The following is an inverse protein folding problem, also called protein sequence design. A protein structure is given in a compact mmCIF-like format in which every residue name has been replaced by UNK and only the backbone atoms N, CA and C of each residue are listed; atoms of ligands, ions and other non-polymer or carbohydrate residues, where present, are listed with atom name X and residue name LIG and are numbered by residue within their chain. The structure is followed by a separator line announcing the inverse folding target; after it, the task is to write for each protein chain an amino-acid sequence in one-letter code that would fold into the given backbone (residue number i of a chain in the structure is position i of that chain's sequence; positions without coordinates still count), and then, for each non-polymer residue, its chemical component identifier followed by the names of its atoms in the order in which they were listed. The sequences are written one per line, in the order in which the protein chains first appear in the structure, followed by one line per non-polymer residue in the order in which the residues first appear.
data_IF_418659610320
#
_entry.id   IF_418659610320
#
_cell.length_a   1.000
_cell.length_b   1.000
_cell.length_c   1.000
_cell.angle_alpha   90.00
_cell.angle_beta   90.00
_cell.angle_gamma   90.00
#
_symmetry.space_group_name_H-M   'P 1'
#
loop_
_entity.id
_entity.type
_entity.pdbx_description
1 polymer ?
#
# COMPACT_ATOMS: atom_id res chain seq x y z
N UNK A 1 -9.12 -13.86 -7.52
CA UNK A 1 -8.83 -12.99 -8.70
C UNK A 1 -8.53 -11.26 -8.44
N UNK A 2 -7.97 -10.28 -8.11
CA UNK A 2 -7.60 -9.11 -7.62
C UNK A 2 -8.97 -8.03 -7.63
N UNK A 3 -9.41 -7.49 -6.50
CA UNK A 3 -10.62 -6.48 -6.92
C UNK A 3 -10.29 -5.45 -6.61
N UNK A 4 -10.80 -4.15 -6.91
CA UNK A 4 -10.55 -2.84 -6.37
C UNK A 4 -11.05 -2.37 -4.83
N UNK A 5 -10.48 -2.02 -4.05
CA UNK A 5 -11.10 -2.10 -2.68
C UNK A 5 -10.93 -0.59 -2.65
N UNK A 6 -9.98 0.61 -3.30
CA UNK A 6 -10.59 2.09 -3.01
C UNK A 6 -9.50 2.48 -4.19
N UNK A 7 -9.39 4.27 -4.24
CA UNK A 7 -8.73 4.90 -5.21
C UNK A 7 -8.38 5.68 -3.56
N UNK A 8 -7.03 5.90 -3.48
CA UNK A 8 -6.10 6.99 -2.90
C UNK A 8 -5.22 7.96 -3.35
N UNK A 9 -5.77 9.51 -2.72
CA UNK A 9 -5.15 10.33 -3.41
C UNK A 9 -3.68 10.05 -2.87
N UNK A 10 -2.59 10.33 -4.17
CA UNK A 10 -1.65 10.42 -3.90
C UNK A 10 -0.96 9.13 -3.59
N UNK A 11 -1.59 7.72 -3.81
CA UNK A 11 -1.02 6.27 -4.06
C UNK A 11 -1.49 5.99 -4.77
N UNK A 12 -2.79 6.15 -5.74
CA UNK A 12 -3.52 5.04 -6.12
C UNK A 12 -4.80 4.34 -6.42
N UNK A 13 -4.71 2.97 -7.18
CA UNK A 13 -5.75 1.99 -7.05
C UNK A 13 -5.22 0.94 -6.03
N UNK A 14 -5.89 1.29 -4.89
CA UNK A 14 -5.56 -0.01 -3.83
C UNK A 14 -6.51 -1.42 -4.33
N UNK A 15 -6.04 -2.22 -4.57
CA UNK A 15 -6.42 -3.78 -5.05
C UNK A 15 -6.32 -4.54 -3.85
N UNK A 16 -7.23 -5.84 -3.84
CA UNK A 16 -7.10 -7.02 -2.89
C UNK A 16 -7.24 -8.09 -3.76
N UNK A 17 -6.04 -9.04 -2.88
CA UNK A 17 -5.99 -10.30 -3.69
C UNK A 17 -6.28 -10.99 -2.65
N UNK A 18 -7.12 -12.45 -2.36
CA UNK A 18 -7.72 -13.38 -1.66
C UNK A 18 -6.96 -14.86 -1.77
N UNK A 19 -6.03 -15.51 -1.36
CA UNK A 19 -5.27 -16.67 -1.47
C UNK A 19 -4.68 -17.00 -0.02
N UNK A 20 -3.82 -17.92 -0.45
CA UNK A 20 -2.95 -17.99 0.10
C UNK A 20 -1.57 -16.83 -0.66
N UNK A 21 -0.25 -16.70 0.19
CA UNK A 21 0.82 -15.92 -0.21
C UNK A 21 1.08 -16.12 -1.49
N UNK A 22 1.44 -17.20 -1.89
CA UNK A 22 1.98 -17.35 -3.21
C UNK A 22 1.20 -17.55 -4.36
N UNK A 23 -0.33 -17.55 -4.56
CA UNK A 23 -1.45 -17.59 -5.42
C UNK A 23 -1.40 -15.40 -5.39
N UNK A 24 -1.51 -15.22 -3.78
CA UNK A 24 -1.45 -13.52 -3.75
C UNK A 24 -0.24 -13.21 -4.70
N UNK A 25 0.71 -13.35 -4.48
CA UNK A 25 2.05 -12.76 -5.59
C UNK A 25 2.23 -13.35 -6.93
N UNK A 26 1.04 -14.05 -7.63
CA UNK A 26 0.86 -14.28 -8.79
C UNK A 26 -0.40 -13.55 -9.47
N UNK A 27 -1.37 -13.40 -8.60
CA UNK A 27 -2.45 -12.42 -8.96
C UNK A 27 -1.80 -10.98 -8.94
N UNK A 28 -0.98 -10.42 -8.27
CA UNK A 28 -0.44 -9.01 -8.39
C UNK A 28 0.74 -8.97 -8.62
N UNK A 29 0.95 -9.65 -10.21
CA UNK A 29 2.10 -10.28 -11.21
C UNK A 29 2.43 -9.18 -11.55
N UNK A 30 1.72 -8.18 -11.57
CA UNK A 30 2.12 -6.31 -12.32
C UNK A 30 1.69 -5.80 -11.04
N UNK A 31 1.30 -5.78 -10.18
CA UNK A 31 0.81 -4.64 -9.27
C UNK A 31 1.05 -5.28 -7.53
N UNK A 32 2.70 -4.72 -7.60
CA UNK A 32 3.64 -4.91 -6.46
C UNK A 32 2.61 -4.76 -5.45
N UNK A 33 2.75 -6.10 -4.10
CA UNK A 33 2.15 -6.11 -2.80
C UNK A 33 2.24 -4.30 -2.39
N UNK A 34 1.38 -4.26 -1.49
CA UNK A 34 1.29 -2.72 -0.95
C UNK A 34 2.89 -2.59 0.12
N UNK A 35 3.58 -1.41 0.03
CA UNK A 35 4.61 -0.86 0.96
C UNK A 35 3.73 -0.93 2.37
N UNK A 36 4.75 -1.25 3.56
CA UNK A 36 3.87 -0.90 4.89
C UNK A 36 3.74 0.25 4.78
N UNK A 37 4.71 1.35 4.53
CA UNK A 37 4.55 2.59 4.67
C UNK A 37 3.56 3.47 4.20
N UNK A 38 2.90 2.79 2.84
CA UNK A 38 1.97 3.14 1.70
C UNK A 38 0.33 2.81 2.26
N UNK A 39 0.52 1.44 2.92
CA UNK A 39 -0.87 0.92 3.73
C UNK A 39 -0.87 1.91 4.78
N UNK A 40 -0.01 2.21 5.96
CA UNK A 40 0.03 3.39 6.75
C UNK A 40 -0.54 5.04 6.42
N UNK A 41 0.00 5.25 4.90
CA UNK A 41 -0.71 6.30 4.59
C UNK A 41 -2.08 6.16 3.75
N UNK A 42 -2.36 5.26 3.44
CA UNK A 42 -3.80 4.95 3.19
C UNK A 42 -4.86 4.97 4.42
N UNK A 43 -4.32 4.39 5.32
CA UNK A 43 -5.42 4.21 6.38
C UNK A 43 -5.35 5.94 6.64
N UNK A 44 -3.83 6.39 7.41
CA UNK A 44 -4.05 7.98 7.56
C UNK A 44 -5.10 8.78 6.29
N UNK A 45 -4.97 8.63 5.35
CA UNK A 45 -5.75 9.87 4.68
C UNK A 45 -7.19 9.27 4.19
N UNK A 46 -7.82 8.30 4.86
CA UNK A 46 -9.09 7.52 4.86
C UNK A 46 -9.41 7.42 6.49
N UNK A 47 -9.02 8.00 7.67
CA UNK A 47 -9.07 8.03 9.00
C UNK A 47 -9.63 7.01 9.63
N UNK A 48 -9.12 5.99 8.96
CA UNK A 48 -9.87 4.74 9.39
C UNK A 48 -11.07 4.57 8.69
N UNK A 49 -12.20 5.28 8.18
CA UNK A 49 -13.36 5.25 7.79
C UNK A 49 -13.79 4.79 6.31
N UNK A 50 -13.01 3.87 5.73
CA UNK A 50 -13.11 2.83 4.39
C UNK A 50 -12.72 1.51 4.53
N UNK A 51 -13.03 0.80 3.50
CA UNK A 51 -12.84 -0.50 3.21
C UNK A 51 -11.36 -0.92 3.74
N UNK A 52 -9.99 0.25 3.51
CA UNK A 52 -8.67 -0.22 3.51
C UNK A 52 -8.50 0.44 5.17
N UNK A 53 -9.26 1.11 5.71
CA UNK A 53 -9.08 1.91 7.20
C UNK A 53 -9.24 0.97 8.57
N UNK A 54 -10.38 0.53 8.50
CA UNK A 54 -10.83 0.01 9.85
C UNK A 54 -10.22 -1.60 10.40
N UNK A 55 -10.61 -1.89 9.57
CA UNK A 55 -11.05 -3.44 10.28
C UNK A 55 -10.13 -4.81 9.49
N UNK A 56 -9.22 -4.38 8.58
CA UNK A 56 -8.47 -5.79 8.69
C UNK A 56 -6.95 -5.28 8.02
N UNK A 57 -6.14 -6.28 8.56
CA UNK A 57 -4.84 -6.20 8.15
C UNK A 57 -4.38 -6.86 6.84
N UNK A 58 -2.84 -6.70 6.69
CA UNK A 58 -2.58 -7.29 5.15
C UNK A 58 -1.02 -7.17 4.79
N UNK A 59 -1.03 -8.50 4.40
CA UNK A 59 0.50 -8.71 3.71
C UNK A 59 1.32 -7.70 3.38
N UNK A 60 2.55 -6.85 3.43
CA UNK A 60 3.12 -5.98 2.72
C UNK A 60 4.39 -6.34 2.04
N UNK A 61 5.39 -5.77 1.54
CA UNK A 61 6.18 -6.03 1.24
C UNK A 61 7.53 -6.46 2.06
N UNK A 62 7.11 -5.84 3.21
CA UNK A 62 8.30 -5.98 4.39
C UNK A 62 8.18 -7.35 4.86
N UNK A 63 9.50 -7.86 5.36
CA UNK A 63 9.32 -9.35 5.33
C UNK A 63 10.79 -9.83 6.37
N UNK A 64 10.40 -10.22 8.05
CA UNK A 64 11.42 -10.86 8.64
C UNK A 64 12.13 -12.21 8.55
N UNK A 65 13.49 -11.95 8.79
CA UNK A 65 14.43 -12.55 8.73
C UNK A 65 14.80 -13.07 10.28
N UNK A 66 15.25 -14.34 10.62
CA UNK A 66 15.38 -14.78 11.75
C UNK A 66 16.81 -16.21 11.89
N UNK A 67 17.91 -16.00 12.65
CA UNK A 67 18.62 -16.92 13.00
C UNK A 67 18.54 -17.60 14.21
N UNK A 68 19.32 -18.87 14.43
CA UNK A 68 19.44 -19.08 15.76
C UNK A 68 20.49 -18.47 16.46
N UNK A 69 20.05 -17.77 17.80
CA UNK A 69 20.87 -17.12 18.78
C UNK A 69 20.77 -15.53 18.45
N UNK A 70 20.46 -15.32 17.08
CA UNK A 70 20.62 -14.00 16.72
C UNK A 70 19.52 -12.82 16.83
N UNK A 71 19.27 -11.80 16.84
CA UNK A 71 18.49 -11.02 16.79
C UNK A 71 17.55 -10.79 15.73
N UNK A 72 16.65 -10.75 15.51
CA UNK A 72 15.47 -10.84 14.41
C UNK A 72 16.05 -9.50 13.27
N UNK A 73 15.89 -9.88 11.98
CA UNK A 73 15.88 -8.40 11.21
C UNK A 73 14.71 -8.25 10.70
N UNK A 74 14.35 -6.94 9.98
CA UNK A 74 13.75 -6.67 8.96
C UNK A 74 14.15 -6.05 7.74
N UNK A 75 13.61 -6.53 6.98
CA UNK A 75 13.89 -5.96 5.70
C UNK A 75 12.66 -5.25 4.89
N UNK A 76 12.80 -3.78 4.90
CA UNK A 76 11.55 -2.90 4.94
C UNK A 76 11.29 -2.65 3.58
N UNK A 77 12.04 -2.90 2.38
CA UNK A 77 11.53 -2.52 1.12
C UNK A 77 11.36 -3.64 0.28
N UNK A 78 11.63 -5.13 0.55
CA UNK A 78 11.89 -6.18 0.14
C UNK A 78 12.12 -7.37 0.96
N UNK A 79 11.10 -8.11 0.94
CA UNK A 79 11.18 -9.56 1.79
C UNK A 79 12.06 -10.83 0.65
N UNK A 80 12.43 -11.34 1.11
CA UNK A 80 12.70 -12.71 0.20
C UNK A 80 11.55 -13.27 -0.23
N UNK A 81 10.45 -13.50 0.64
CA UNK A 81 9.39 -14.44 -0.01
C UNK A 81 8.39 -13.78 -1.21
N UNK A 82 9.21 -12.13 -1.01
CA UNK A 82 8.35 -11.85 -3.07
C UNK A 82 9.00 -12.83 -4.00
N UNK A 83 9.94 -13.38 -3.71
CA UNK A 83 10.55 -14.41 -4.31
C UNK A 83 9.77 -15.38 -4.41
N UNK A 84 8.92 -15.74 -5.63
CA UNK A 84 7.76 -16.96 -6.00
C UNK A 84 8.45 -18.09 -5.51
N UNK A 85 9.34 -18.79 -5.94
CA UNK A 85 9.84 -20.47 -5.26
C UNK A 85 10.44 -20.28 -3.63
N UNK A 86 10.56 -19.48 -3.21
CA UNK A 86 10.93 -19.10 -1.72
C UNK A 86 9.15 -18.87 -1.28
N UNK A 87 7.72 -18.15 -1.70
CA UNK A 87 6.97 -18.27 -1.55
C UNK A 87 6.07 -19.48 -1.24
N UNK A 88 6.38 -19.91 -2.14
CA UNK A 88 5.59 -21.30 -2.62
C UNK A 88 6.19 -22.12 -1.80
N UNK A 89 7.09 -22.09 -1.29
CA UNK A 89 8.09 -23.68 -0.35
C UNK A 89 7.33 -23.02 0.82
N UNK A 90 7.23 -21.34 1.54
CA UNK A 90 6.52 -20.82 2.68
C UNK A 90 5.14 -21.30 2.69
N UNK A 91 4.56 -20.88 2.23
CA UNK A 91 3.28 -21.83 1.83
C UNK A 91 2.96 -23.00 2.40
N UNK A 92 4.08 -24.01 1.63
CA UNK A 92 3.65 -25.52 1.68
C UNK A 92 4.50 -25.68 3.02
N UNK A 93 5.37 -25.34 3.96
CA UNK A 93 6.16 -25.49 5.18
C UNK A 93 4.35 -24.75 6.07
N UNK A 94 3.91 -23.68 5.69
CA UNK A 94 3.18 -23.26 6.92
C UNK A 94 1.71 -24.55 6.50
N UNK A 95 1.45 -24.80 5.60
CA UNK A 95 0.25 -25.94 5.28
C UNK A 95 0.26 -27.34 6.40
N UNK A 96 1.68 -27.35 6.58
CA UNK A 96 2.21 -28.43 7.35
C UNK A 96 2.21 -28.11 8.86
N UNK A 97 1.95 -26.93 8.99
CA UNK A 97 2.21 -26.34 10.43
C UNK A 97 3.82 -25.80 11.25
N UNK A 98 4.23 -25.95 9.75
CA UNK A 98 5.78 -25.28 9.96
C UNK A 98 6.24 -23.89 9.27
N UNK A 99 7.19 -23.39 10.34
CA UNK A 99 7.80 -22.12 9.60
C UNK A 99 8.49 -22.79 8.37
N UNK A 100 8.63 -21.90 7.25
CA UNK A 100 9.85 -21.86 6.17
C UNK A 100 11.40 -21.59 6.65
N UNK A 101 12.07 -22.27 6.82
CA UNK A 101 13.38 -22.01 6.99
C UNK A 101 14.50 -22.59 5.76
N UNK A 102 15.43 -21.80 5.48
CA UNK A 102 16.45 -22.28 4.28
C UNK A 102 17.48 -23.10 5.10
N UNK A 103 18.72 -23.91 4.30
CA UNK A 103 19.35 -24.51 4.46
C UNK A 103 20.42 -24.36 5.43
N UNK A 104 20.39 -22.72 4.80
CA UNK A 104 22.33 -22.19 5.94
C UNK A 104 21.54 -20.86 6.45
N UNK A 105 22.51 -20.24 7.19
CA UNK A 105 21.92 -18.82 7.56
C UNK A 105 22.38 -17.80 6.45
N UNK A 106 22.97 -18.14 5.48
CA UNK A 106 23.35 -16.88 3.95
C UNK A 106 22.90 -15.84 4.01
N UNK A 107 21.17 -16.23 3.77
CA UNK A 107 19.97 -14.89 3.77
C UNK A 107 20.29 -14.03 4.64
N UNK A 108 20.44 -14.72 6.30
CA UNK A 108 20.38 -13.61 7.50
C UNK A 108 21.12 -13.31 7.67
N UNK A 109 22.76 -13.63 6.99
CA UNK A 109 23.80 -12.90 6.94
C UNK A 109 23.98 -12.12 6.26
N UNK A 110 23.48 -11.89 4.97
CA UNK A 110 23.47 -10.99 4.11
C UNK A 110 22.75 -9.84 4.35
N UNK A 111 21.71 -9.89 5.27
CA UNK A 111 20.69 -9.19 5.91
C UNK A 111 21.45 -8.37 6.80
N UNK A 112 22.21 -8.82 7.83
CA UNK A 112 22.92 -8.47 8.86
C UNK A 112 24.15 -7.42 7.76
N UNK A 113 24.80 -7.88 7.08
CA UNK A 113 26.00 -7.09 6.77
C UNK A 113 25.04 -5.84 5.48
N UNK A 114 23.78 -5.57 5.46
CA UNK A 114 23.13 -4.76 5.09
C UNK A 114 22.96 -3.67 5.35
N UNK A 115 22.35 -4.30 7.32
CA UNK A 115 21.51 -3.41 8.37
C UNK A 115 22.80 -2.38 8.79
N UNK A 116 24.55 -3.57 8.90
CA UNK A 116 25.56 -2.70 9.14
C UNK A 116 25.89 -1.57 8.27
N UNK A 117 25.96 -1.97 7.18
CA UNK A 117 25.77 -0.52 5.55
C UNK A 117 25.09 0.34 5.81
N UNK A 118 23.80 0.43 6.65
CA UNK A 118 22.79 1.20 6.84
C UNK A 118 23.02 1.77 8.06
N UNK A 119 23.67 1.17 9.24
CA UNK A 119 23.47 1.69 10.38
C UNK A 119 23.47 3.14 11.09
N UNK A 120 24.76 4.08 10.31
CA UNK A 120 24.43 5.54 10.60
C UNK A 120 23.56 6.24 9.59
N UNK A 121 22.62 5.57 8.90
CA UNK A 121 21.96 6.18 7.87
C UNK A 121 20.68 6.40 9.09
N UNK A 122 19.51 7.71 9.00
CA UNK A 122 18.58 7.84 9.37
C UNK A 122 17.17 6.30 9.84
N UNK A 123 16.64 6.03 10.37
CA UNK A 123 16.15 4.91 10.53
C UNK A 123 15.16 4.80 9.09
N UNK A 124 14.37 5.90 9.15
CA UNK A 124 13.46 5.93 7.95
C UNK A 124 14.23 5.56 6.71
N UNK A 125 15.31 5.66 6.46
CA UNK A 125 16.15 5.82 4.84
C UNK A 125 17.24 4.15 4.86
N UNK A 126 17.19 3.62 6.13
CA UNK A 126 17.42 2.43 6.23
C UNK A 126 16.49 1.40 5.38
N UNK A 127 17.09 0.23 4.68
CA UNK A 127 16.53 -0.62 4.16
C UNK A 127 16.17 -2.13 4.60
N UNK A 128 17.14 -2.51 5.69
CA UNK A 128 17.59 -3.29 6.58
C UNK A 128 18.01 -2.83 8.02
N UNK A 129 16.73 -3.41 8.89
CA UNK A 129 16.61 -3.12 10.15
C UNK A 129 17.34 -4.44 11.39
N UNK A 130 18.10 -4.21 12.45
CA UNK A 130 18.11 -5.29 13.38
C UNK A 130 17.26 -5.11 14.54
N UNK A 131 16.03 -5.82 15.24
CA UNK A 131 15.42 -5.26 16.12
C UNK A 131 16.28 -6.07 17.04
N UNK A 132 15.37 -4.66 18.26
CA UNK A 132 16.37 -4.61 19.25
C UNK A 132 15.69 -5.35 20.26
N UNK A 133 15.39 -6.80 20.19
CA UNK A 133 14.94 -7.91 20.88
C UNK A 133 14.39 -9.03 20.35
N UNK A 134 15.21 -10.11 20.85
CA UNK A 134 14.77 -11.51 20.23
C UNK A 134 13.31 -11.84 20.47
N UNK A 135 12.55 -11.18 21.53
CA UNK A 135 11.27 -11.25 22.23
C UNK A 135 10.32 -10.63 21.90
N UNK A 136 8.71 -10.32 22.07
CA UNK A 136 7.80 -9.14 20.83
C UNK A 136 7.99 -8.03 22.42
N UNK A 137 7.75 -7.20 21.61
CA UNK A 137 8.00 -5.77 22.20
C UNK A 137 7.27 -4.98 21.43
N UNK A 138 6.80 -3.63 22.18
CA UNK A 138 6.09 -2.52 22.36
C UNK A 138 6.58 -1.27 21.65
N UNK A 139 6.14 -0.50 21.05
CA UNK A 139 7.00 0.70 20.20
C UNK A 139 6.05 1.75 20.72
N UNK A 140 6.48 2.32 21.80
CA UNK A 140 5.84 3.19 22.73
C UNK A 140 5.76 4.86 21.79
N UNK A 141 6.36 5.24 21.18
CA UNK A 141 6.77 6.26 20.46
C UNK A 141 6.56 6.46 18.96
N UNK A 142 6.20 7.07 17.81
CA UNK A 142 6.29 7.86 16.76
C UNK A 142 8.04 8.11 16.50
N UNK A 143 8.65 8.31 17.58
CA UNK A 143 10.06 8.39 17.03
C UNK A 143 10.93 6.73 17.62
N UNK A 144 10.16 5.88 17.43
CA UNK A 144 10.73 5.10 18.15
C UNK A 144 11.29 4.18 16.69
N UNK A 145 12.80 3.71 16.05
CA UNK A 145 13.68 3.46 15.37
C UNK A 145 13.32 2.88 14.09
N UNK A 146 12.52 1.27 15.00
CA UNK A 146 11.69 0.33 14.14
C UNK A 146 10.86 0.57 13.14
N UNK A 147 9.51 1.98 13.85
CA UNK A 147 8.55 2.78 13.62
C UNK A 147 8.77 3.24 12.16
N UNK A 148 10.03 4.46 12.35
CA UNK A 148 10.68 5.24 11.46
C UNK A 148 11.36 4.18 10.79
N UNK A 149 11.43 3.46 10.64
CA UNK A 149 11.92 2.46 9.45
C UNK A 149 10.97 1.70 8.63
N UNK A 150 9.54 1.33 8.97
CA UNK A 150 9.05 0.30 8.62
C UNK A 150 8.14 1.51 8.02
N UNK A 151 7.27 2.39 8.77
CA UNK A 151 6.27 3.67 7.85
C UNK A 151 7.08 4.83 7.35
N UNK A 152 8.34 4.82 7.83
CA UNK A 152 9.20 6.17 7.44
C UNK A 152 8.54 7.52 7.85
N UNK A 153 8.09 8.63 6.77
CA UNK A 153 7.43 9.76 7.05
C UNK A 153 5.90 9.81 7.71
N UNK A 154 6.03 8.29 7.76
CA UNK A 154 4.16 7.81 8.05
C UNK A 154 4.47 7.80 9.85
N UNK A 155 5.22 7.68 10.67
CA UNK A 155 5.65 6.69 11.82
C UNK A 155 4.88 7.69 12.87
N UNK A 156 5.51 8.73 13.22
CA UNK A 156 4.67 9.76 13.90
C UNK A 156 3.23 9.93 13.94
N UNK A 157 2.55 10.27 12.47
CA UNK A 157 0.97 10.69 12.13
C UNK A 157 0.32 9.69 12.46
N UNK A 158 0.96 8.21 12.15
CA UNK A 158 0.01 7.20 12.78
C UNK A 158 0.32 6.18 13.83
N UNK A 159 1.25 6.51 14.64
CA UNK A 159 1.42 6.83 16.18
C UNK A 159 0.65 7.53 16.79
N UNK A 160 0.27 9.03 16.38
CA UNK A 160 -0.85 10.07 17.13
C UNK A 160 -2.10 9.60 16.39
N UNK A 161 -2.67 8.66 15.11
CA UNK A 161 -3.57 8.21 15.60
C UNK A 161 -3.94 6.71 16.05
N UNK A 162 -3.28 6.12 15.89
CA UNK A 162 -3.49 4.60 16.52
C UNK A 162 -2.78 4.31 18.12
N UNK A 163 -1.82 5.22 18.54
CA UNK A 163 -1.02 4.89 19.77
C UNK A 163 -0.08 3.90 19.63
N UNK A 164 0.58 3.04 20.65
CA UNK A 164 1.37 2.16 20.74
C UNK A 164 1.42 0.96 19.56
N UNK A 165 2.31 0.41 19.24
CA UNK A 165 2.31 -0.75 18.59
C UNK A 165 3.06 -2.05 18.73
N UNK A 166 2.73 -3.16 18.63
CA UNK A 166 3.49 -3.98 19.39
C UNK A 166 4.25 -4.42 17.96
N UNK A 167 5.49 -5.25 18.03
CA UNK A 167 6.12 -6.12 16.98
C UNK A 167 5.68 -7.67 17.50
N UNK A 168 5.02 -8.44 17.07
CA UNK A 168 5.38 -9.92 17.42
C UNK A 168 6.33 -10.83 17.05
N UNK A 169 6.88 -11.46 17.24
CA UNK A 169 7.78 -11.92 17.04
C UNK A 169 7.83 -13.79 16.86
N UNK A 170 8.45 -14.82 16.20
CA UNK A 170 8.37 -15.74 16.35
C UNK A 170 9.33 -16.62 17.48
N UNK A 171 8.96 -17.10 17.87
CA UNK A 171 9.18 -17.67 19.22
C UNK A 171 10.69 -17.97 19.35
N UNK A 172 11.69 -17.70 20.21
CA UNK A 172 13.21 -17.40 20.30
C UNK A 172 13.50 -19.32 20.56
N UNK A 173 13.03 -20.25 21.17
CA UNK A 173 12.69 -21.24 21.15
C UNK A 173 12.65 -22.05 19.86
N UNK A 174 11.36 -21.70 19.32
CA UNK A 174 10.88 -22.17 18.21
C UNK A 174 12.33 -21.89 16.61
N UNK A 175 12.76 -20.71 16.76
CA UNK A 175 13.89 -20.04 16.06
C UNK A 175 15.38 -21.15 16.34
N UNK A 176 15.43 -21.25 17.49
CA UNK A 176 16.60 -21.67 17.93
C UNK A 176 16.87 -23.51 17.58
N UNK A 177 15.40 -24.00 17.74
CA UNK A 177 15.30 -25.12 17.25
C UNK A 177 15.49 -25.78 15.87
N UNK A 178 16.23 -24.82 14.98
CA UNK A 178 16.23 -25.35 13.27
C UNK A 178 17.35 -24.52 13.22
N UNK A 179 18.22 -24.81 12.33
CA UNK A 179 18.97 -23.94 11.41
C UNK A 179 18.89 -23.69 10.09
N UNK A 180 19.85 -22.57 9.91
CA UNK A 180 19.54 -21.60 8.64
C UNK A 180 18.67 -20.48 9.00
N UNK A 181 18.06 -20.04 7.87
CA UNK A 181 17.01 -18.74 7.80
C UNK A 181 15.62 -19.01 7.97
N UNK A 182 14.98 -18.68 9.25
CA UNK A 182 13.61 -18.79 9.28
C UNK A 182 13.06 -17.18 8.77
N UNK A 183 12.13 -17.16 7.55
CA UNK A 183 11.39 -15.84 6.59
C UNK A 183 9.97 -16.44 7.32
N UNK A 184 9.42 -14.63 7.61
CA UNK A 184 8.54 -14.77 7.85
C UNK A 184 7.73 -13.40 6.80
N UNK A 185 6.52 -12.58 6.38
CA UNK A 185 6.21 -11.78 5.52
C UNK A 185 5.39 -11.19 6.64
N UNK A 186 6.23 -9.68 6.75
CA UNK A 186 5.30 -8.83 7.51
C UNK A 186 3.74 -8.91 7.13
N UNK A 187 3.00 -9.27 8.42
CA UNK A 187 1.13 -9.27 8.81
C UNK A 187 1.57 -7.43 9.33
N UNK A 188 0.63 -6.81 8.74
CA UNK A 188 0.55 -5.06 9.34
C UNK A 188 -1.01 -5.40 9.73
N UNK A 189 -1.29 -5.72 10.92
CA UNK A 189 -2.54 -5.76 11.63
C UNK A 189 -3.35 -4.48 10.99
N UNK A 190 -4.66 -4.84 11.49
CA UNK A 190 -5.80 -3.65 11.56
C UNK A 190 -5.98 -2.51 12.60
N UNK A 191 -6.46 -1.41 12.31
CA UNK A 191 -6.32 -0.11 13.22
C UNK A 191 -7.63 -0.80 14.41
N UNK A 192 -8.43 -1.28 13.95
CA UNK A 192 -9.60 -1.71 15.23
C UNK A 192 -8.91 -2.39 16.60
N UNK A 193 -7.90 -3.45 16.05
CA UNK A 193 -7.65 -3.98 16.67
C UNK A 193 -6.16 -3.55 17.73
N UNK A 194 -5.71 -2.55 17.42
CA UNK A 194 -4.33 -1.91 17.86
C UNK A 194 -3.48 -2.60 16.31
N UNK A 195 -2.96 -1.27 15.98
CA UNK A 195 -2.23 -1.65 14.63
C UNK A 195 -0.89 -2.48 15.25
N UNK A 196 -0.51 -3.70 14.62
CA UNK A 196 0.25 -4.71 14.92
C UNK A 196 1.87 -4.85 13.95
N UNK A 197 2.73 -4.94 14.41
CA UNK A 197 3.61 -5.92 13.36
C UNK A 197 4.08 -7.42 13.06
N UNK A 198 3.40 -8.17 12.92
CA UNK A 198 2.97 -8.98 12.71
C UNK A 198 4.04 -9.98 12.29
N UNK A 199 5.53 -10.40 12.82
CA UNK A 199 6.41 -11.62 11.97
C UNK A 199 6.56 -12.70 12.43
N UNK A 200 5.60 -13.11 13.19
CA UNK A 200 5.08 -14.72 13.73
C UNK A 200 4.27 -15.18 12.64
N UNK A 201 3.68 -14.70 11.70
CA UNK A 201 2.83 -15.07 10.98
C UNK A 201 2.81 -16.57 10.58
N UNK A 202 1.96 -16.93 11.06
CA UNK A 202 2.52 -18.90 10.71
C UNK A 202 1.17 -19.32 9.71
N UNK A 203 0.26 -18.05 8.96
CA UNK A 203 -0.83 -18.44 8.57
C UNK A 203 -0.52 -17.60 7.07
N UNK A 204 0.67 -18.47 6.37
CA UNK A 204 0.13 -18.32 4.75
C UNK A 204 -0.94 -18.82 3.93
N UNK A 205 -1.38 -19.43 4.38
CA UNK A 205 -2.55 -20.24 3.81
C UNK A 205 -3.79 -19.79 3.53
N UNK A 206 -4.34 -18.80 3.98
CA UNK A 206 -5.19 -18.35 3.30
C UNK A 206 -5.56 -16.72 4.33
N UNK A 207 -4.72 -15.65 3.59
CA UNK A 207 -5.34 -14.48 3.84
C UNK A 207 -5.31 -13.31 2.65
N UNK A 208 -5.91 -12.11 3.30
CA UNK A 208 -5.90 -10.81 2.11
C UNK A 208 -4.60 -10.27 2.46
N UNK A 209 -4.44 -9.93 1.27
CA UNK A 209 -3.39 -8.69 0.58
C UNK A 209 -3.63 -8.07 -0.32
N UNK A 210 -2.78 -6.77 -0.10
CA UNK A 210 -3.41 -5.62 -1.00
C UNK A 210 -2.41 -5.63 -1.56
N UNK A 211 -2.71 -4.86 -2.84
CA UNK A 211 -1.65 -4.49 -4.31
C UNK A 211 -1.74 -3.22 -4.65
N UNK A 212 -0.78 -2.11 -4.23
CA UNK A 212 -1.15 -0.93 -5.41
C UNK A 212 -0.60 -1.03 -6.31
N UNK A 213 -1.59 -0.49 -7.22
CA UNK A 213 -1.33 0.16 -8.59
C UNK A 213 -1.31 1.24 -8.51
N UNK A 214 -0.02 1.91 -8.81
CA UNK A 214 0.49 3.08 -9.48
C UNK A 214 0.11 3.58 -10.91
N UNK A 215 -1.27 4.25 -10.82
CA UNK A 215 -1.44 4.76 -12.12
C UNK A 215 -0.21 5.18 -12.85
N UNK A 216 0.38 4.73 -13.77
CA UNK A 216 1.86 5.68 -13.98
C UNK A 216 1.19 7.32 -14.69
N UNK A 217 0.50 7.64 -13.61
CA UNK A 217 0.35 9.02 -14.28
C UNK A 217 -0.05 9.51 -12.60
N UNK A 218 -0.21 10.99 -12.07
CA UNK A 218 0.52 12.19 -13.04
C UNK A 218 -0.61 12.59 -13.47
N UNK A 219 -1.59 11.97 -14.36
CA UNK A 219 -3.37 12.03 -14.49
C UNK A 219 -4.07 11.97 -13.19
N UNK A 220 -4.95 13.36 -13.29
CA UNK A 220 -6.64 13.41 -13.04
C UNK A 220 -6.85 11.73 -12.52
N UNK A 221 -7.21 11.87 -11.68
CA UNK A 221 -8.58 11.22 -11.20
C UNK A 221 -9.41 10.06 -12.44
N UNK A 222 -9.75 9.53 -12.14
CA UNK A 222 -10.67 8.70 -12.68
C UNK A 222 -11.73 9.68 -12.36
N UNK A 223 -12.03 10.61 -13.18
CA UNK A 223 -13.82 11.03 -13.82
C UNK A 223 -13.92 9.11 -13.99
N UNK A 224 -15.44 9.46 -13.69
CA UNK A 224 -16.39 8.38 -14.32
C UNK A 224 -16.01 8.25 -15.98
N UNK A 225 -16.34 7.15 -16.63
CA UNK A 225 -16.41 7.69 -18.12
C UNK A 225 -17.67 8.20 -18.15
N UNK A 226 -17.87 9.74 -17.78
CA UNK A 226 -18.08 10.36 -18.72
C UNK A 226 -17.39 10.66 -20.10
N UNK A 227 -17.97 9.97 -21.44
CA UNK A 227 -17.39 10.98 -22.58
C UNK A 227 -17.13 12.47 -22.03
N UNK A 228 -15.73 12.71 -22.65
CA UNK A 228 -16.02 14.25 -22.01
C UNK A 228 -16.42 14.60 -22.52
N UNK A 229 -17.51 15.65 -22.01
CA UNK A 229 -18.29 16.25 -22.21
C UNK A 229 -17.71 16.88 -23.56
N UNK A 230 -18.92 16.96 -24.69
CA UNK A 230 -17.97 17.34 -26.31
C UNK A 230 -17.44 19.21 -26.31
N UNK A 231 -17.58 19.65 -25.03
CA UNK A 231 -17.03 20.57 -25.17
C UNK A 231 -17.08 21.12 -23.72
N UNK A 232 -15.40 22.11 -23.97
CA UNK A 232 -14.88 22.68 -22.71
C UNK A 232 -15.57 23.53 -21.71
N UNK A 233 -15.31 24.17 -20.75
CA UNK A 233 -15.96 25.01 -19.55
C UNK A 233 -16.21 26.37 -20.32
N UNK A 234 -14.99 26.53 -21.12
CA UNK A 234 -14.71 27.99 -22.22
C UNK A 234 -15.67 27.91 -23.48
N UNK A 235 -16.01 27.28 -23.68
CA UNK A 235 -16.96 26.67 -24.93
C UNK A 235 -18.52 27.07 -24.36
N UNK A 236 -18.90 26.49 -22.80
CA UNK A 236 -19.69 26.94 -22.67
C UNK A 236 -20.44 27.91 -22.16
N UNK A 237 -19.44 28.58 -21.27
CA UNK A 237 -19.39 29.61 -20.94
C UNK A 237 -19.49 31.07 -22.31
N UNK A 238 -18.36 30.84 -23.37
CA UNK A 238 -18.77 31.42 -24.32
C UNK A 238 -20.32 31.50 -25.00
N UNK A 239 -21.11 30.49 -24.79
CA UNK A 239 -22.15 30.34 -25.26
C UNK A 239 -23.49 30.86 -24.65
N UNK A 240 -22.80 30.73 -22.86
CA UNK A 240 -23.95 31.34 -21.64
C UNK A 240 -23.88 33.00 -22.38
N UNK A 241 -22.79 33.49 -22.49
CA UNK A 241 -22.40 34.95 -22.57
C UNK A 241 -23.44 35.22 -23.90
N UNK A 242 -23.29 34.71 -24.83
CA UNK A 242 -23.87 34.66 -25.99
C UNK A 242 -25.80 34.86 -25.56
N UNK A 243 -25.93 33.93 -24.86
CA UNK A 243 -27.72 33.64 -24.51
C UNK A 243 -27.68 34.43 -23.79
N UNK A 244 -27.26 35.43 -23.06
CA UNK A 244 -26.95 36.63 -21.72
C UNK A 244 -27.34 37.67 -22.84
N UNK A 245 -26.48 37.63 -23.92
CA UNK A 245 -26.59 39.05 -24.48
C UNK A 245 -27.45 39.27 -25.27
N UNK A 246 -28.22 37.81 -25.64
CA UNK A 246 -29.45 37.66 -26.81
C UNK A 246 -31.01 38.26 -25.86
N UNK A 247 -30.68 37.30 -24.69
CA UNK A 247 -31.97 37.70 -23.66
C UNK A 247 -32.01 38.92 -23.37
N UNK A 248 -31.10 39.76 -23.28
CA UNK A 248 -30.89 41.42 -22.29
C UNK A 248 -30.90 42.08 -23.97
N UNK A 249 -31.36 41.82 -25.33
CA UNK A 249 -31.41 42.94 -26.25
C UNK A 249 -30.14 43.04 -26.90
N UNK A 250 -28.93 42.75 -26.22
CA UNK A 250 -27.71 43.27 -26.66
C UNK A 250 -26.89 42.79 -27.85
N UNK A 251 -28.11 42.44 -28.94
CA UNK A 251 -27.63 42.06 -30.50
C UNK A 251 -27.70 43.14 -31.54
N UNK A 252 -27.51 43.11 -32.37
CA UNK A 252 -28.03 44.05 -33.19
C UNK A 252 -29.09 42.65 -34.02
N UNK A 253 -30.07 43.74 -34.70
CA UNK A 253 -30.93 42.88 -35.47
C UNK A 253 -30.17 42.10 -36.42
N UNK A 254 -29.34 42.85 -37.02
CA UNK A 254 -29.15 42.26 -38.66
C UNK A 254 -28.05 40.82 -38.27
N UNK A 255 -27.67 40.81 -37.41
CA UNK A 255 -26.58 39.55 -36.08
C UNK A 255 -27.34 39.01 -35.92
N UNK A 256 -28.80 38.89 -35.08
CA UNK A 256 -29.78 38.12 -34.74
C UNK A 256 -29.53 36.64 -35.04
N UNK A 257 -29.70 36.01 -36.38
CA UNK A 257 -30.01 35.15 -37.67
C UNK A 257 -28.47 34.35 -37.21
N UNK A 258 -27.70 34.96 -37.46
CA UNK A 258 -26.25 34.41 -36.64
C UNK A 258 -25.78 33.90 -35.63
N UNK A 259 -26.44 34.63 -34.78
CA UNK A 259 -26.28 34.47 -33.12
C UNK A 259 -27.03 32.98 -33.00
N UNK A 260 -27.95 33.12 -33.34
CA UNK A 260 -29.08 31.91 -33.19
C UNK A 260 -28.43 30.55 -34.13
N UNK A 261 -28.12 30.96 -35.22
CA UNK A 261 -27.23 29.57 -35.94
C UNK A 261 -26.41 29.17 -35.40
N UNK A 262 -25.15 30.21 -34.80
CA UNK A 262 -24.48 29.10 -33.47
C UNK A 262 -25.09 28.80 -33.09
N UNK A 263 -25.53 29.14 -31.66
CA UNK A 263 -26.36 28.44 -30.51
C UNK A 263 -27.20 27.21 -30.93
N UNK A 264 -27.65 27.36 -32.10
CA UNK A 264 -28.70 25.99 -32.79
C UNK A 264 -27.26 25.02 -33.42
N UNK A 265 -26.33 24.96 -33.62
CA UNK A 265 -25.08 24.32 -34.31
C UNK A 265 -24.74 23.85 -32.82
N UNK A 266 -24.18 24.63 -31.53
CA UNK A 266 -23.83 24.38 -30.44
C UNK A 266 -24.78 23.10 -29.55
N UNK A 267 -26.28 23.10 -29.67
CA UNK A 267 -26.91 22.53 -29.46
C UNK A 267 -27.64 21.13 -29.74
N UNK A 268 -27.38 21.08 -31.23
CA UNK A 268 -27.17 20.30 -31.50
C UNK A 268 -26.04 19.28 -31.70
N UNK A 269 -25.17 19.77 -31.51
CA UNK A 269 -23.93 19.07 -31.09
C UNK A 269 -23.83 18.38 -29.32
N UNK A 270 -24.65 19.00 -28.51
CA UNK A 270 -24.79 18.66 -27.08
C UNK A 270 -25.99 17.31 -27.21
N UNK A 271 -26.68 17.03 -28.13
CA UNK A 271 -27.23 16.14 -28.47
C UNK A 271 -27.16 14.71 -28.65
N UNK A 272 -25.55 14.58 -29.08
CA UNK A 272 -24.78 13.69 -29.67
C UNK A 272 -23.99 12.96 -28.91
#
# INVERSE_FOLDING_TARGET
MARTLATVKGLGIVKQAEGDFYEVLQELGRIHLVRTRDEAYARLQTRGAKKIGQSQGTWTRTGFEYAKGQLPIIRVTNSRLLNKQLAKRAVQANANGQYFHTASTAEYEQSLEKAEADKDKDPAKRRVIILPSRDNFTMDSGDNEVLQAVLQDRAKPYFEMNGPMTAYLVDKNTVDSQDGTLMTQLWFGSSDGRSDLGGDCRDLGYVRARGVFKSAEGASTQKSSRQKPPYTQRQLNAQLKRLDRLSKGQVKVSDLESEFDELAKFFQLLKQ
#
